data_IF_536124342651
#
_entry.id   IF_536124342651
#
_cell.length_a   1.000
_cell.length_b   1.000
_cell.length_c   1.000
_cell.angle_alpha   90.00
_cell.angle_beta   90.00
_cell.angle_gamma   90.00
#
_symmetry.space_group_name_H-M   'P 1'
#
loop_
_entity.id
_entity.type
_entity.pdbx_description
1 polymer ?
#
# COMPACT_ATOMS: atom_id res chain seq x y z
N UNK A 1 -13.82 -20.37 22.71
CA UNK A 1 -13.71 -19.04 23.60
C UNK A 1 -12.97 -18.13 22.08
N UNK A 2 -13.88 -16.93 21.93
CA UNK A 2 -13.92 -15.74 21.10
C UNK A 2 -12.11 -15.06 21.75
N UNK A 3 -11.08 -15.04 20.47
CA UNK A 3 -9.72 -14.34 21.60
C UNK A 3 -10.16 -12.68 21.93
N UNK A 4 -9.61 -12.89 23.12
CA UNK A 4 -10.72 -11.30 23.73
C UNK A 4 -9.93 -10.33 23.27
N UNK A 5 -9.23 -10.06 22.22
CA UNK A 5 -8.62 -9.18 21.42
C UNK A 5 -7.32 -8.54 22.30
N UNK A 6 -6.57 -8.04 20.99
CA UNK A 6 -5.08 -7.22 21.44
C UNK A 6 -5.60 -6.13 22.55
N UNK A 7 -6.40 -5.50 22.72
CA UNK A 7 -6.64 -4.60 23.51
C UNK A 7 -7.74 -4.30 24.82
N UNK A 8 -7.51 -4.71 25.92
CA UNK A 8 -8.46 -4.47 26.97
C UNK A 8 -8.86 -2.88 27.49
N UNK A 9 -9.70 -3.07 28.31
CA UNK A 9 -9.83 -1.95 29.54
C UNK A 9 -10.07 -0.26 28.78
N UNK A 10 -9.22 0.20 29.94
CA UNK A 10 -8.51 1.88 29.78
C UNK A 10 -8.27 1.99 28.40
N UNK A 11 -6.95 0.74 27.62
CA UNK A 11 -6.42 0.99 26.04
C UNK A 11 -7.32 0.90 25.29
N UNK A 12 -8.45 -0.12 25.17
CA UNK A 12 -9.02 -0.22 24.42
C UNK A 12 -10.22 0.84 24.39
N UNK A 13 -10.76 1.47 25.54
CA UNK A 13 -11.59 3.07 25.64
C UNK A 13 -10.82 3.92 25.33
N UNK A 14 -9.62 4.24 25.31
CA UNK A 14 -8.64 5.23 24.41
C UNK A 14 -9.16 5.09 22.97
N UNK A 15 -8.25 4.33 22.39
CA UNK A 15 -8.59 3.60 20.65
C UNK A 15 -9.94 3.94 20.81
N UNK A 16 -11.13 3.41 21.49
CA UNK A 16 -12.34 3.16 20.34
C UNK A 16 -12.77 5.13 20.84
N UNK A 17 -12.26 5.84 21.28
CA UNK A 17 -11.93 7.32 21.64
C UNK A 17 -11.38 7.79 20.58
N UNK A 18 -10.33 7.02 19.82
CA UNK A 18 -9.99 8.47 18.64
C UNK A 18 -10.49 7.84 17.49
N UNK A 19 -11.39 6.73 17.68
CA UNK A 19 -11.78 6.39 15.98
C UNK A 19 -12.51 7.47 14.99
N UNK A 20 -13.28 8.64 15.68
CA UNK A 20 -13.49 9.89 15.20
C UNK A 20 -12.54 10.92 14.31
N UNK A 21 -11.16 11.02 14.88
CA UNK A 21 -10.11 11.56 14.48
C UNK A 21 -9.37 10.41 13.36
N UNK A 22 -9.18 8.98 13.83
CA UNK A 22 -8.94 8.24 12.61
C UNK A 22 -9.87 8.12 11.35
N UNK A 23 -11.33 8.16 11.33
CA UNK A 23 -12.09 8.24 10.47
C UNK A 23 -12.37 9.67 9.70
N UNK A 24 -12.00 10.99 10.58
CA UNK A 24 -11.81 12.33 9.62
C UNK A 24 -10.16 11.89 8.77
N UNK A 25 -9.29 11.25 9.41
CA UNK A 25 -8.11 11.07 8.47
C UNK A 25 -8.13 9.59 7.42
N UNK A 26 -8.80 8.97 7.53
CA UNK A 26 -8.91 7.94 6.62
C UNK A 26 -9.92 9.12 5.43
N UNK A 27 -11.13 10.38 5.64
CA UNK A 27 -12.15 10.81 4.82
C UNK A 27 -10.91 12.10 4.12
N UNK A 28 -10.63 12.00 4.81
CA UNK A 28 -9.33 13.61 4.62
C UNK A 28 -8.10 13.66 3.73
N UNK A 29 -7.51 11.98 3.72
CA UNK A 29 -6.76 11.73 3.02
C UNK A 29 -5.11 11.49 3.79
N UNK A 30 -5.32 11.70 5.22
CA UNK A 30 -4.37 12.19 6.40
C UNK A 30 -4.32 11.35 7.67
N UNK A 31 -4.40 9.66 7.43
CA UNK A 31 -4.75 8.61 8.21
C UNK A 31 -3.26 8.44 9.00
N UNK A 32 -2.34 8.85 8.05
CA UNK A 32 -0.90 8.57 8.87
C UNK A 32 -1.01 9.44 9.67
N UNK A 33 -0.69 10.52 9.35
CA UNK A 33 -0.23 11.47 10.50
C UNK A 33 -1.45 11.38 12.00
N UNK A 34 -3.00 11.01 11.43
CA UNK A 34 -3.95 10.45 12.04
C UNK A 34 -3.54 9.49 13.03
N UNK A 35 -2.53 8.79 12.82
CA UNK A 35 -2.68 7.14 13.00
C UNK A 35 -0.82 7.48 13.88
N UNK A 36 0.00 8.86 13.36
CA UNK A 36 1.07 9.20 14.34
C UNK A 36 0.74 9.67 15.36
N UNK A 37 -0.29 10.70 15.79
CA UNK A 37 -1.02 11.22 16.85
C UNK A 37 -1.69 10.44 17.93
N UNK A 38 -2.49 9.17 17.00
CA UNK A 38 -3.28 8.36 17.93
C UNK A 38 -2.14 7.45 18.98
N UNK A 39 -0.99 7.25 18.23
CA UNK A 39 0.25 5.97 18.32
C UNK A 39 1.08 7.50 19.39
N UNK A 40 1.34 8.83 19.41
CA UNK A 40 2.20 9.19 20.38
C UNK A 40 1.26 9.44 21.17
N UNK A 41 -0.05 9.85 21.13
CA UNK A 41 -0.72 9.92 22.50
C UNK A 41 -0.99 8.82 23.16
N UNK A 42 -1.44 7.60 22.48
CA UNK A 42 -1.41 6.67 23.16
C UNK A 42 -0.27 6.10 24.12
N UNK A 43 0.95 5.89 23.45
CA UNK A 43 2.62 5.73 24.26
C UNK A 43 2.75 6.43 25.41
N UNK A 44 2.52 8.14 25.31
CA UNK A 44 2.67 8.90 26.33
C UNK A 44 1.71 8.48 27.66
N UNK A 45 0.28 7.84 27.12
CA UNK A 45 -0.71 7.42 28.41
C UNK A 45 -0.31 5.90 28.71
N UNK A 46 -0.11 5.16 27.97
CA UNK A 46 0.06 3.88 28.37
C UNK A 46 1.90 3.52 27.87
N UNK A 47 2.64 3.73 28.73
CA UNK A 47 4.14 3.80 28.75
C UNK A 47 4.36 1.93 28.35
N UNK A 48 5.70 2.16 27.05
CA UNK A 48 6.04 1.04 26.47
C UNK A 48 6.83 -0.29 27.69
N UNK A 49 6.83 0.59 28.78
CA UNK A 49 7.60 -0.45 29.98
C UNK A 49 6.86 -1.08 30.38
N UNK A 50 5.00 -0.58 31.09
CA UNK A 50 4.27 -1.59 31.54
C UNK A 50 3.91 -2.37 30.94
N UNK A 51 3.66 -3.34 31.78
CA UNK A 51 2.63 -4.65 31.25
C UNK A 51 1.31 -4.49 30.77
N UNK A 52 1.18 -5.22 29.35
CA UNK A 52 0.24 -5.00 28.99
C UNK A 52 -1.23 -5.52 29.70
N UNK A 53 -0.73 -6.23 30.63
CA UNK A 53 -2.32 -6.83 31.68
C UNK A 53 -2.21 -5.91 33.07
N UNK A 54 -1.32 -5.01 33.15
CA UNK A 54 -1.61 -3.34 33.86
C UNK A 54 -1.75 -2.61 33.16
N UNK A 55 -2.88 -2.07 33.79
CA UNK A 55 -3.37 -0.24 33.44
C UNK A 55 -2.72 0.35 34.35
N UNK A 56 -2.61 1.93 33.85
CA UNK A 56 -2.17 2.79 34.51
C UNK A 56 -2.90 3.40 35.44
N UNK A 57 -2.43 3.80 36.56
CA UNK A 57 -3.14 4.75 37.47
C UNK A 57 -4.40 5.56 36.68
N UNK A 58 -5.38 6.28 37.31
CA UNK A 58 -5.79 7.04 36.75
C UNK A 58 -5.33 8.25 36.93
N UNK A 59 -4.47 8.15 38.50
CA UNK A 59 -3.58 9.72 38.38
C UNK A 59 -2.50 9.96 37.45
N UNK A 60 -2.29 8.76 36.73
CA UNK A 60 -0.79 9.17 36.28
C UNK A 60 -1.37 9.62 34.74
N UNK A 61 -3.02 9.11 34.35
CA UNK A 61 -3.56 9.27 33.40
C UNK A 61 -3.86 11.06 33.12
N UNK A 62 -3.98 11.08 34.63
CA UNK A 62 -4.69 12.38 34.66
C UNK A 62 -3.56 13.30 34.74
N UNK A 63 -2.63 12.97 34.73
CA UNK A 63 -0.92 14.08 34.85
C UNK A 63 -0.56 13.84 33.26
N UNK A 64 -0.84 13.56 32.34
CA UNK A 64 -0.15 13.40 31.15
C UNK A 64 -0.89 14.64 30.36
N UNK A 65 0.05 15.16 29.53
CA UNK A 65 0.01 16.09 28.77
C UNK A 65 0.19 15.81 27.32
N UNK A 66 -0.81 15.34 27.02
CA UNK A 66 -0.95 14.62 25.15
C UNK A 66 0.09 15.96 24.27
N UNK A 67 -0.23 17.35 24.73
CA UNK A 67 0.21 18.37 23.62
C UNK A 67 1.69 18.33 23.92
N UNK A 68 2.21 18.54 25.00
CA UNK A 68 4.17 18.54 25.08
C UNK A 68 4.32 17.95 23.62
N UNK A 69 5.59 18.22 23.57
CA UNK A 69 6.37 17.40 22.84
C UNK A 69 7.19 16.29 23.64
N UNK A 70 7.49 15.06 22.96
CA UNK A 70 8.17 14.02 23.90
C UNK A 70 9.69 13.71 23.82
N UNK A 71 9.94 13.97 24.80
CA UNK A 71 11.92 13.85 25.16
C UNK A 71 12.61 13.04 24.10
N UNK A 72 13.60 13.93 23.20
CA UNK A 72 14.18 12.92 22.40
C UNK A 72 15.31 11.75 23.01
N UNK A 73 14.78 10.38 22.63
CA UNK A 73 15.33 9.01 23.64
C UNK A 73 17.08 9.48 23.43
N UNK A 74 18.06 9.53 24.15
CA UNK A 74 19.19 10.06 24.24
C UNK A 74 19.46 8.52 23.66
N UNK A 75 20.76 8.27 22.19
CA UNK A 75 21.39 6.93 22.26
C UNK A 75 22.90 6.85 23.36
N UNK A 76 22.72 5.23 23.83
CA UNK A 76 24.01 5.02 24.52
C UNK A 76 25.09 5.58 24.18
N UNK A 77 25.77 6.64 24.69
CA UNK A 77 27.44 6.94 24.67
C UNK A 77 27.79 6.27 24.80
N UNK A 78 29.30 5.40 24.23
CA UNK A 78 29.57 4.39 24.12
C UNK A 78 31.25 5.14 25.01
N UNK A 79 31.67 6.52 24.83
CA UNK A 79 32.42 6.62 25.45
C UNK A 79 32.00 7.80 26.94
N UNK A 80 31.30 7.45 27.37
CA UNK A 80 30.82 7.78 28.85
C UNK A 80 30.46 6.42 29.79
N UNK A 81 29.68 5.78 29.19
CA UNK A 81 29.33 4.62 29.92
C UNK A 81 30.37 3.43 30.13
N UNK A 82 30.74 2.77 31.43
CA UNK A 82 31.06 1.25 30.94
C UNK A 82 30.88 0.63 30.20
N UNK A 83 31.74 0.03 29.45
CA UNK A 83 31.00 -1.50 28.46
C UNK A 83 29.84 -2.12 28.51
N UNK A 84 29.91 -2.80 30.09
CA UNK A 84 29.07 -3.35 30.99
C UNK A 84 27.51 -2.66 30.81
N UNK A 85 27.54 -1.35 31.42
CA UNK A 85 26.80 -0.42 31.27
C UNK A 85 25.89 -0.16 30.19
N UNK A 86 27.04 0.42 29.00
CA UNK A 86 26.37 0.50 27.75
C UNK A 86 25.59 -0.88 26.89
N UNK A 87 26.08 -1.89 27.24
CA UNK A 87 25.96 -3.15 26.45
C UNK A 87 24.27 -3.19 27.50
N UNK A 88 23.66 -2.92 28.66
CA UNK A 88 22.99 -2.97 28.93
C UNK A 88 21.87 -1.84 28.85
N UNK A 89 22.06 -0.37 28.54
CA UNK A 89 21.69 0.27 28.08
C UNK A 89 21.03 0.35 26.18
N UNK A 90 21.98 -0.24 25.59
CA UNK A 90 21.46 -0.83 24.55
C UNK A 90 20.76 -1.87 24.32
N UNK A 91 20.97 -3.16 25.12
CA UNK A 91 19.90 -4.18 25.20
C UNK A 91 18.57 -3.59 25.90
N UNK A 92 18.19 -2.67 26.71
CA UNK A 92 16.86 -2.03 27.08
C UNK A 92 16.44 -0.72 26.05
N UNK A 93 17.24 -0.68 24.83
CA UNK A 93 16.88 0.57 23.85
C UNK A 93 16.26 -0.31 23.01
N UNK A 94 16.89 -1.79 22.31
CA UNK A 94 16.67 -2.32 21.62
C UNK A 94 15.33 -3.56 22.21
N UNK A 95 14.99 -3.93 23.15
CA UNK A 95 14.19 -4.13 23.33
C UNK A 95 12.92 -3.39 23.51
N UNK A 96 13.11 -2.02 24.05
CA UNK A 96 11.90 -1.25 24.05
C UNK A 96 11.38 -0.91 22.24
N UNK A 97 12.57 -0.57 21.25
CA UNK A 97 12.26 -0.75 20.09
C UNK A 97 11.36 -1.74 19.41
N UNK A 98 11.74 -3.28 20.02
CA UNK A 98 11.03 -4.15 19.85
C UNK A 98 9.53 -3.97 19.92
N UNK A 99 9.25 -3.98 21.24
CA UNK A 99 8.16 -3.73 21.93
C UNK A 99 7.02 -2.42 21.00
N UNK A 100 7.60 -1.44 20.95
CA UNK A 100 7.16 -0.28 19.80
C UNK A 100 6.38 -1.14 18.27
N UNK A 101 7.37 -2.21 17.99
CA UNK A 101 6.63 -3.14 16.96
C UNK A 101 5.72 -4.07 17.23
N UNK A 102 5.66 -4.52 18.09
CA UNK A 102 5.30 -5.35 17.88
C UNK A 102 3.61 -4.87 18.38
N UNK A 103 3.46 -3.10 18.90
CA UNK A 103 2.21 -2.44 18.90
C UNK A 103 1.85 -1.65 17.61
N UNK A 104 2.37 -2.29 16.47
CA UNK A 104 1.94 -2.14 15.22
C UNK A 104 0.47 -2.87 15.16
N UNK A 105 -0.04 -3.75 16.22
CA UNK A 105 -1.50 -3.78 16.45
C UNK A 105 -2.36 -2.65 16.66
N UNK A 106 -1.91 -1.44 16.48
CA UNK A 106 -2.58 -0.41 17.16
C UNK A 106 -3.52 0.06 15.41
N UNK A 107 -2.21 0.18 14.23
CA UNK A 107 -2.99 0.62 13.58
C UNK A 107 -3.55 -0.90 12.71
N UNK A 108 -3.22 -1.65 12.93
CA UNK A 108 -3.77 -3.30 12.45
C UNK A 108 -6.03 -3.18 12.81
N UNK A 109 -5.79 -2.69 14.01
CA UNK A 109 -7.45 -2.54 15.22
C UNK A 109 -7.64 -1.19 14.29
N UNK A 110 -7.04 -0.41 13.89
CA UNK A 110 -7.86 0.82 13.20
C UNK A 110 -8.75 0.61 12.52
N UNK A 111 -7.64 0.33 11.35
CA UNK A 111 -7.91 0.08 9.94
C UNK A 111 -9.41 -1.42 10.07
N UNK A 112 -9.49 -2.16 11.19
CA UNK A 112 -10.25 -3.16 11.38
C UNK A 112 -11.30 -2.54 11.93
N UNK A 113 -11.55 -1.68 13.05
CA UNK A 113 -12.58 -1.25 13.38
C UNK A 113 -12.90 -0.29 12.25
N UNK A 114 -12.35 0.42 11.20
CA UNK A 114 -12.57 1.11 10.38
C UNK A 114 -13.66 0.10 9.09
N UNK A 115 -13.21 -0.50 8.64
CA UNK A 115 -14.18 -2.20 7.70
C UNK A 115 -14.91 -1.98 8.52
N UNK A 116 -14.64 -2.49 9.85
CA UNK A 116 -15.99 -3.28 10.51
C UNK A 116 -17.53 -2.44 10.49
N UNK A 117 -17.20 -0.60 10.80
CA UNK A 117 -17.96 0.12 10.90
C UNK A 117 -18.56 0.65 9.60
N UNK A 118 -17.77 0.12 8.19
CA UNK A 118 -18.13 1.21 7.12
C UNK A 118 -18.61 -0.39 6.19
N UNK A 119 -18.91 -1.71 6.52
CA UNK A 119 -19.08 -2.81 5.80
C UNK A 119 -18.02 -3.11 4.51
N UNK A 120 -16.53 -2.69 4.71
CA UNK A 120 -16.03 -2.58 3.23
C UNK A 120 -15.34 -4.18 3.61
N UNK A 121 -15.87 -5.26 2.45
CA UNK A 121 -15.74 -6.73 2.36
C UNK A 121 -14.04 -6.48 1.93
N UNK A 122 -13.66 -7.03 2.92
CA UNK A 122 -11.78 -7.81 2.31
C UNK A 122 -11.90 -8.77 1.00
N UNK A 123 -12.84 -9.06 0.09
CA UNK A 123 -12.54 -10.29 -0.97
C UNK A 123 -12.36 -9.80 -2.02
N UNK A 124 -12.22 -8.50 -2.74
CA UNK A 124 -12.91 -7.69 -3.85
C UNK A 124 -10.73 -7.20 -4.10
N UNK A 125 -9.85 -7.45 -3.25
CA UNK A 125 -8.40 -6.70 -3.38
C UNK A 125 -7.84 -7.44 -3.85
N UNK A 126 -7.96 -8.79 -4.67
CA UNK A 126 -6.65 -9.89 -4.88
C UNK A 126 -7.01 -10.69 -6.70
N UNK A 127 -8.31 -10.19 -6.97
CA UNK A 127 -8.56 -10.86 -8.36
C UNK A 127 -8.25 -9.93 -9.53
N UNK A 128 -8.43 -8.92 -9.38
CA UNK A 128 -8.17 -7.70 -10.42
C UNK A 128 -7.04 -7.07 -10.29
N UNK A 129 -6.08 -6.99 -10.01
CA UNK A 129 -4.77 -6.98 -10.20
C UNK A 129 -4.11 -6.46 -11.56
N UNK A 130 -4.45 -5.13 -12.11
CA UNK A 130 -4.48 -4.56 -13.85
C UNK A 130 -2.84 -5.02 -13.69
N UNK A 131 -1.45 -4.97 -12.86
CA UNK A 131 -0.31 -5.44 -13.17
C UNK A 131 0.25 -6.49 -12.97
N UNK A 132 -1.17 -8.09 -13.13
CA UNK A 132 -0.14 -9.39 -13.05
C UNK A 132 0.01 -9.80 -14.37
N UNK A 133 -0.21 -9.08 -15.61
CA UNK A 133 0.16 -9.65 -16.98
C UNK A 133 1.56 -8.91 -16.98
N UNK A 134 1.85 -7.64 -16.44
CA UNK A 134 3.24 -7.08 -16.11
C UNK A 134 4.58 -7.55 -15.12
N UNK A 135 3.94 -8.46 -14.01
CA UNK A 135 4.72 -8.65 -12.93
C UNK A 135 5.30 -10.12 -13.65
N UNK A 136 4.15 -11.07 -14.77
CA UNK A 136 4.53 -11.70 -15.13
C UNK A 136 5.59 -11.96 -16.44
N UNK A 137 5.49 -10.96 -17.37
CA UNK A 137 6.74 -10.71 -18.64
C UNK A 137 7.96 -10.12 -17.70
N UNK A 138 8.22 -9.37 -16.59
CA UNK A 138 8.95 -8.80 -15.55
C UNK A 138 9.74 -10.77 -15.22
N UNK A 139 9.08 -11.19 -14.38
CA UNK A 139 9.40 -12.31 -13.48
C UNK A 139 10.35 -13.34 -14.69
N UNK A 140 9.43 -13.65 -15.63
CA UNK A 140 9.83 -14.56 -16.63
C UNK A 140 9.16 -16.00 -16.23
N UNK A 141 8.78 -16.00 -15.24
CA UNK A 141 7.74 -17.22 -14.69
C UNK A 141 6.56 -17.01 -15.40
N UNK A 142 6.10 -17.91 -15.87
CA UNK A 142 5.09 -18.05 -16.55
C UNK A 142 3.80 -18.09 -15.18
N UNK A 143 2.67 -17.45 -15.63
CA UNK A 143 1.62 -17.56 -14.50
C UNK A 143 1.49 -19.14 -14.21
N UNK A 144 1.14 -19.56 -12.88
CA UNK A 144 0.44 -21.22 -13.01
C UNK A 144 -0.29 -21.32 -13.98
N UNK A 145 0.10 -22.30 -15.07
CA UNK A 145 -0.76 -22.69 -16.34
C UNK A 145 -1.97 -22.85 -16.01
N UNK A 146 -3.26 -22.42 -16.33
CA UNK A 146 -4.64 -22.61 -16.09
C UNK A 146 -4.52 -23.96 -16.04
N UNK A 147 -5.06 -24.41 -14.83
CA UNK A 147 -5.10 -26.37 -15.05
C UNK A 147 -6.53 -26.23 -15.43
N UNK A 148 -6.28 -27.44 -16.30
CA UNK A 148 -7.24 -28.36 -17.16
C UNK A 148 -8.42 -28.65 -15.61
N UNK A 149 -9.48 -28.53 -15.40
CA UNK A 149 -10.43 -29.15 -14.61
C UNK A 149 -10.77 -30.74 -14.95
N UNK A 150 -10.91 -31.42 -13.64
CA UNK A 150 -11.22 -32.46 -13.74
C UNK A 150 -12.70 -32.90 -14.65
N UNK A 151 -13.11 -34.34 -15.60
CA UNK A 151 -14.29 -34.23 -15.91
C UNK A 151 -15.14 -34.44 -15.00
N UNK A 152 -14.94 -34.66 -13.90
CA UNK A 152 -16.11 -34.30 -12.64
C UNK A 152 -16.32 -33.42 -11.94
N UNK A 153 -15.31 -32.54 -12.12
CA UNK A 153 -15.64 -31.31 -11.79
C UNK A 153 -16.46 -30.06 -12.58
N UNK A 154 -16.02 -30.92 -13.67
CA UNK A 154 -16.90 -29.86 -14.97
C UNK A 154 -19.00 -30.67 -14.50
N UNK A 155 -18.84 -31.75 -14.98
CA UNK A 155 -19.95 -32.29 -14.82
C UNK A 155 -20.94 -31.88 -13.49
N UNK A 156 -19.71 -31.99 -12.76
CA UNK A 156 -20.89 -31.48 -11.06
C UNK A 156 -21.01 -29.84 -10.90
N UNK A 157 -20.82 -29.03 -12.05
CA UNK A 157 -21.24 -28.06 -11.78
C UNK A 157 -23.12 -27.72 -12.83
N UNK A 158 -23.19 -28.75 -13.51
CA UNK A 158 -24.77 -28.95 -14.13
C UNK A 158 -25.36 -29.92 -13.69
N UNK A 159 -25.02 -30.40 -12.46
CA UNK A 159 -25.48 -31.57 -11.40
C UNK A 159 -25.49 -31.19 -10.09
N UNK A 160 -25.54 -29.86 -9.83
CA UNK A 160 -25.26 -29.42 -8.56
C UNK A 160 -26.58 -29.83 -7.45
N UNK A 161 -27.26 -29.40 -7.89
CA UNK A 161 -28.87 -29.45 -7.56
C UNK A 161 -28.93 -30.95 -7.29
N UNK A 162 -28.53 -31.78 -7.69
CA UNK A 162 -29.36 -33.47 -7.49
C UNK A 162 -27.90 -34.07 -6.98
N UNK A 163 -26.49 -33.52 -6.58
CA UNK A 163 -25.54 -33.62 -5.92
C UNK A 163 -25.70 -33.10 -4.22
N UNK A 164 -26.70 -32.22 -4.42
CA UNK A 164 -26.66 -31.89 -3.05
C UNK A 164 -27.97 -32.37 -2.40
N UNK A 165 -29.04 -32.46 -3.19
CA UNK A 165 -30.69 -33.74 -2.61
C UNK A 165 -29.74 -34.68 -2.11
N UNK A 166 -29.02 -35.57 -2.65
CA UNK A 166 -28.28 -36.70 -2.65
C UNK A 166 -27.73 -36.50 -1.01
N UNK A 167 -26.94 -35.86 -1.27
CA UNK A 167 -25.99 -35.72 -0.05
C UNK A 167 -26.71 -35.35 1.09
N UNK A 168 -27.76 -34.19 1.03
CA UNK A 168 -28.64 -34.21 1.92
C UNK A 168 -29.48 -35.11 2.94
N UNK A 169 -30.24 -36.10 1.56
CA UNK A 169 -30.55 -37.60 1.65
C UNK A 169 -29.98 -38.27 2.58
N UNK A 170 -28.29 -38.75 2.82
CA UNK A 170 -27.86 -39.77 2.82
C UNK A 170 -27.19 -38.88 4.78
N UNK A 171 -26.98 -37.49 4.29
CA UNK A 171 -27.22 -36.64 6.01
C UNK A 171 -28.10 -36.97 6.96
N UNK A 172 -28.94 -37.10 6.26
CA UNK A 172 -30.20 -37.18 7.51
C UNK A 172 -30.81 -38.44 7.57
N UNK A 173 -30.38 -39.40 6.62
CA UNK A 173 -29.86 -41.04 6.83
C UNK A 173 -29.31 -41.58 8.07
N UNK A 174 -28.08 -40.94 7.78
CA UNK A 174 -26.92 -41.08 8.72
C UNK A 174 -27.40 -40.24 10.38
N UNK A 175 -27.65 -39.36 10.36
CA UNK A 175 -29.07 -38.59 11.52
C UNK A 175 -29.33 -39.76 12.04
N UNK A 176 -30.51 -39.99 11.50
CA UNK A 176 -31.80 -41.08 11.91
C UNK A 176 -30.68 -42.46 12.32
N UNK A 177 -29.55 -42.89 11.35
CA UNK A 177 -29.04 -44.06 12.32
C UNK A 177 -28.09 -43.90 13.74
N UNK A 178 -28.09 -42.66 13.99
CA UNK A 178 -27.42 -41.81 15.33
C UNK A 178 -25.73 -42.02 15.12
N UNK A 179 -25.55 -42.16 14.01
CA UNK A 179 -23.79 -41.70 13.50
C UNK A 179 -23.55 -40.06 13.80
N UNK A 180 -21.97 -39.89 14.19
CA UNK A 180 -21.51 -38.95 14.42
C UNK A 180 -22.11 -37.82 13.32
N UNK A 181 -22.44 -36.85 13.37
CA UNK A 181 -22.66 -36.03 12.25
C UNK A 181 -21.34 -35.19 11.13
N UNK A 182 -21.23 -35.89 10.51
CA UNK A 182 -20.36 -35.48 9.39
C UNK A 182 -20.93 -34.31 8.82
N UNK A 183 -19.50 -33.53 8.30
CA UNK A 183 -19.90 -32.22 7.64
C UNK A 183 -20.69 -32.73 6.66
N UNK A 184 -21.40 -31.57 6.10
CA UNK A 184 -22.38 -31.95 4.45
C UNK A 184 -20.80 -31.82 3.38
N UNK A 185 -20.23 -30.85 3.53
CA UNK A 185 -18.94 -30.76 2.20
C UNK A 185 -18.50 -32.24 2.04
N UNK A 186 -17.74 -33.18 2.94
CA UNK A 186 -17.33 -34.38 2.34
C UNK A 186 -18.48 -35.05 2.03
N UNK A 187 -19.56 -34.98 2.40
CA UNK A 187 -20.63 -36.24 1.73
C UNK A 187 -20.73 -35.58 0.22
N UNK A 188 -21.22 -34.41 0.40
CA UNK A 188 -21.28 -33.46 -1.22
C UNK A 188 -19.92 -34.40 -2.06
N UNK A 189 -18.81 -34.71 -1.50
CA UNK A 189 -17.90 -34.98 -2.40
C UNK A 189 -17.36 -36.07 -3.09
N UNK A 190 -17.93 -37.13 -1.88
CA UNK A 190 -18.56 -38.20 -1.99
C UNK A 190 -19.24 -38.80 -2.85
N UNK A 191 -20.71 -38.15 -2.73
CA UNK A 191 -21.53 -38.49 -3.66
C UNK A 191 -21.49 -37.81 -4.96
N UNK A 192 -20.65 -36.67 -5.05
CA UNK A 192 -20.46 -36.70 -7.07
C UNK A 192 -19.78 -37.72 -7.30
N UNK A 193 -18.57 -37.61 -6.65
CA UNK A 193 -17.49 -39.27 -7.33
C UNK A 193 -18.19 -40.27 -7.70
N UNK A 194 -19.00 -40.89 -6.87
CA UNK A 194 -19.81 -42.12 -6.55
C UNK A 194 -20.72 -41.90 -7.96
N UNK A 195 -21.57 -40.55 -7.97
CA UNK A 195 -22.88 -41.01 -9.45
C UNK A 195 -21.96 -40.20 -10.49
N UNK A 196 -20.65 -39.53 -10.85
CA UNK A 196 -19.57 -39.26 -11.69
C UNK A 196 -19.47 -41.24 -12.47
N UNK A 197 -18.55 -41.78 -11.39
CA UNK A 197 -18.75 -43.71 -11.11
C UNK A 197 -19.56 -44.34 -12.22
N UNK A 198 -20.77 -43.83 -12.00
CA UNK A 198 -22.10 -44.83 -11.99
C UNK A 198 -22.28 -44.60 -13.58
N UNK A 199 -22.15 -42.83 -13.99
CA UNK A 199 -22.01 -42.60 -15.27
C UNK A 199 -21.40 -43.57 -16.40
N UNK A 200 -21.55 -43.85 -17.90
CA UNK A 200 -21.24 -44.71 -18.95
C UNK A 200 -19.98 -44.13 -19.38
N UNK A 201 -19.35 -45.05 -20.21
CA UNK A 201 -18.08 -44.50 -20.13
C UNK A 201 -18.08 -43.44 -21.83
N UNK A 202 -19.33 -43.64 -22.45
CA UNK A 202 -19.89 -42.38 -23.56
C UNK A 202 -19.80 -41.13 -22.63
N UNK A 203 -21.21 -41.01 -21.66
CA UNK A 203 -20.74 -40.15 -20.66
C UNK A 203 -19.93 -38.99 -20.47
N UNK A 204 -19.26 -40.13 -19.72
CA UNK A 204 -17.40 -39.59 -19.43
C UNK A 204 -16.56 -38.99 -20.22
N UNK A 205 -16.78 -39.76 -21.76
CA UNK A 205 -15.76 -39.54 -22.42
C UNK A 205 -16.40 -37.83 -22.81
N UNK A 206 -17.96 -37.69 -22.73
CA UNK A 206 -18.10 -36.48 -23.34
C UNK A 206 -17.99 -34.95 -22.53
N UNK A 207 -18.48 -35.71 -20.80
CA UNK A 207 -17.73 -34.50 -20.10
C UNK A 207 -16.02 -34.24 -20.14
N UNK A 208 -15.32 -35.23 -20.45
CA UNK A 208 -13.88 -35.41 -20.49
C UNK A 208 -13.55 -33.95 -21.70
N UNK A 209 -14.36 -34.33 -23.14
CA UNK A 209 -13.95 -33.54 -24.04
C UNK A 209 -14.23 -32.66 -23.92
N UNK A 210 -15.68 -32.05 -23.17
CA UNK A 210 -16.28 -30.76 -22.37
C UNK A 210 -15.04 -30.17 -21.36
N UNK A 211 -14.70 -30.42 -21.27
CA UNK A 211 -13.73 -30.12 -20.16
C UNK A 211 -12.04 -29.94 -20.57
N UNK A 212 -11.93 -30.37 -21.90
CA UNK A 212 -10.59 -30.22 -22.53
C UNK A 212 -11.43 -28.76 -23.26
N UNK A 213 -12.35 -28.96 -24.27
CA UNK A 213 -12.88 -27.97 -25.11
C UNK A 213 -12.87 -26.71 -24.13
N UNK A 214 -13.39 -26.44 -23.13
CA UNK A 214 -13.78 -25.14 -21.75
C UNK A 214 -12.11 -24.69 -21.49
N UNK A 215 -11.40 -26.08 -21.27
CA UNK A 215 -9.57 -25.44 -20.93
C UNK A 215 -8.71 -24.65 -22.04
N UNK A 216 -9.07 -25.32 -23.45
CA UNK A 216 -8.39 -24.76 -24.33
C UNK A 216 -8.91 -23.41 -25.00
N UNK A 217 -10.16 -23.32 -24.37
CA UNK A 217 -10.80 -21.90 -24.97
C UNK A 217 -10.54 -20.91 -23.43
N UNK A 218 -10.62 -21.71 -22.69
CA UNK A 218 -9.91 -20.17 -21.19
C UNK A 218 -8.50 -20.08 -21.56
N UNK A 219 -7.95 -20.73 -21.76
CA UNK A 219 -5.71 -20.99 -22.51
C UNK A 219 -6.21 -19.85 -23.46
N UNK A 220 -6.74 -20.17 -24.88
CA UNK A 220 -6.67 -19.44 -25.95
C UNK A 220 -7.22 -17.82 -25.32
N UNK A 221 -8.44 -17.81 -24.22
CA UNK A 221 -8.85 -16.40 -24.17
C UNK A 221 -7.81 -15.58 -22.96
N UNK A 222 -6.77 -16.44 -22.42
CA UNK A 222 -5.55 -15.87 -21.16
C UNK A 222 -4.69 -15.36 -21.99
N UNK A 223 -4.33 -16.77 -23.08
CA UNK A 223 -3.27 -15.91 -24.50
C UNK A 223 -3.48 -14.84 -24.82
N UNK A 224 -4.88 -14.17 -25.68
CA UNK A 224 -4.96 -13.26 -26.28
C UNK A 224 -5.04 -12.04 -25.09
N UNK A 225 -5.64 -12.01 -24.02
CA UNK A 225 -5.64 -11.14 -22.71
C UNK A 225 -4.08 -11.00 -22.65
N UNK A 226 -3.11 -11.90 -22.28
CA UNK A 226 -1.53 -12.11 -21.97
C UNK A 226 -1.13 -11.04 -23.44
N UNK A 227 -1.38 -11.54 -24.38
CA UNK A 227 -0.35 -11.19 -26.03
C UNK A 227 -1.40 -9.99 -26.51
N UNK A 228 -2.65 -9.35 -26.19
CA UNK A 228 -3.39 -8.61 -26.73
C UNK A 228 -2.71 -7.04 -26.11
N UNK A 229 -2.60 -5.73 -26.77
CA UNK A 229 -2.48 -4.46 -26.35
C UNK A 229 -3.41 -4.60 -24.76
N UNK A 230 -2.29 -3.58 -24.07
CA UNK A 230 -2.65 -2.95 -22.36
C UNK A 230 -4.48 -2.41 -22.57
N UNK A 231 -5.00 -2.40 -21.94
CA UNK A 231 -6.40 -1.56 -22.25
C UNK A 231 -6.16 -0.15 -21.77
N UNK A 232 -6.73 0.49 -23.27
CA UNK A 232 -6.27 1.74 -23.29
C UNK A 232 -7.45 2.84 -22.49
N UNK A 233 -8.50 2.23 -22.16
CA UNK A 233 -9.67 2.66 -21.25
C UNK A 233 -9.40 3.30 -20.20
N UNK A 234 -9.78 4.69 -20.07
CA UNK A 234 -9.55 5.48 -18.84
C UNK A 234 -10.10 5.15 -17.15
N UNK A 235 -10.98 4.32 -17.51
CA UNK A 235 -11.13 3.32 -15.86
C UNK A 235 -9.88 2.44 -15.63
N UNK A 236 -9.46 1.71 -16.99
CA UNK A 236 -8.25 0.56 -16.78
C UNK A 236 -7.18 1.28 -16.57
N UNK A 237 -7.07 2.24 -17.19
CA UNK A 237 -5.83 3.10 -16.53
C UNK A 237 -5.80 3.69 -14.74
N UNK A 238 -6.65 4.07 -14.60
CA UNK A 238 -7.02 4.51 -13.43
C UNK A 238 -6.43 3.53 -12.66
N UNK A 239 -7.44 2.43 -12.70
CA UNK A 239 -7.00 1.03 -11.61
C UNK A 239 -5.38 1.03 -12.02
N UNK A 240 -4.99 0.91 -12.96
CA UNK A 240 -3.08 0.77 -13.24
C UNK A 240 -2.84 1.71 -12.20
N UNK A 241 -2.47 3.00 -12.45
CA UNK A 241 -2.38 4.60 -11.99
C UNK A 241 -2.17 3.97 -10.38
N UNK A 242 -3.53 3.99 -9.71
CA UNK A 242 -3.27 3.50 -8.25
C UNK A 242 -3.48 2.26 -7.82
N UNK A 243 -2.74 1.37 -8.46
CA UNK A 243 -1.99 0.07 -8.12
C UNK A 243 -0.52 0.43 -8.03
N UNK A 244 0.19 1.48 -8.87
CA UNK A 244 1.35 1.25 -9.33
C UNK A 244 2.13 1.09 -8.08
N UNK A 245 1.69 1.79 -7.14
CA UNK A 245 2.88 1.93 -6.07
C UNK A 245 2.64 0.37 -4.98
N UNK A 246 1.70 -0.40 -5.08
CA UNK A 246 1.55 -1.21 -4.89
C UNK A 246 2.38 -2.43 -4.98
N UNK A 247 2.46 -2.25 -7.04
CA UNK A 247 3.58 -3.19 -7.03
C UNK A 247 5.03 -3.00 -7.25
N UNK A 248 5.40 -1.61 -7.84
CA UNK A 248 6.54 -0.84 -7.59
C UNK A 248 7.02 -1.17 -6.47
N UNK A 249 6.61 -0.64 -5.26
CA UNK A 249 7.30 -0.63 -4.03
C UNK A 249 8.21 -2.12 -3.19
N UNK A 250 7.32 -3.43 -3.84
CA UNK A 250 8.64 -4.70 -3.37
C UNK A 250 9.48 -4.65 -4.56
N UNK A 251 9.42 -4.32 -5.83
CA UNK A 251 10.81 -4.36 -6.74
C UNK A 251 11.64 -3.36 -6.67
N UNK A 252 11.25 -2.29 -5.82
CA UNK A 252 12.21 -1.22 -5.48
C UNK A 252 13.03 -1.57 -4.42
N UNK A 253 12.24 -2.15 -2.82
CA UNK A 253 13.10 -2.41 -1.73
C UNK A 253 13.87 -3.84 -1.81
N UNK A 254 12.96 -4.84 -2.95
CA UNK A 254 13.70 -5.65 -3.66
C UNK A 254 15.40 -5.21 -4.29
N UNK A 255 15.48 -4.24 -5.05
CA UNK A 255 16.54 -3.69 -5.37
C UNK A 255 17.65 -2.36 -4.55
N UNK A 256 17.05 -2.57 -3.63
CA UNK A 256 17.60 -1.65 -2.39
C UNK A 256 18.41 -2.88 -1.55
N UNK A 257 17.86 -3.62 -0.79
CA UNK A 257 17.89 -5.21 -0.40
C UNK A 257 19.44 -5.55 -0.98
N UNK A 258 19.44 -5.96 -2.37
CA UNK A 258 20.08 -6.64 -2.81
C UNK A 258 21.43 -5.64 -3.16
N UNK A 259 21.52 -4.38 -3.56
CA UNK A 259 22.53 -3.85 -4.31
C UNK A 259 22.98 -2.99 -2.80
N UNK A 260 22.32 -2.71 -1.71
CA UNK A 260 22.75 -1.71 -1.13
C UNK A 260 22.65 -0.54 -1.07
N UNK A 261 21.53 -0.26 -2.77
CA UNK A 261 21.59 1.05 -3.35
C UNK A 261 20.03 1.70 -2.51
N UNK A 262 20.20 3.11 -3.17
CA UNK A 262 18.67 3.58 -2.88
C UNK A 262 17.88 3.66 -3.90
N UNK A 263 16.66 3.16 -4.14
CA UNK A 263 16.05 3.24 -5.89
C UNK A 263 15.07 4.10 -6.03
N UNK A 264 14.56 5.20 -6.45
CA UNK A 264 13.70 5.86 -6.33
C UNK A 264 12.49 4.95 -8.20
N UNK A 265 11.32 5.33 -8.46
CA UNK A 265 10.46 5.76 -9.57
C UNK A 265 9.78 7.06 -9.49
N UNK A 266 9.87 7.29 -10.59
CA UNK A 266 9.31 8.83 -10.66
C UNK A 266 8.20 8.13 -12.51
N UNK A 267 6.93 8.47 -12.04
CA UNK A 267 6.24 8.34 -13.21
C UNK A 267 4.97 9.07 -13.19
N UNK A 268 4.49 10.11 -13.95
CA UNK A 268 3.69 10.95 -14.51
C UNK A 268 2.82 10.52 -15.45
N UNK A 269 1.88 11.30 -16.12
CA UNK A 269 1.08 11.66 -17.41
C UNK A 269 -0.66 12.07 -16.73
N UNK A 270 -1.30 11.96 -17.93
CA UNK A 270 -2.99 12.50 -17.57
C UNK A 270 -3.22 11.46 -16.47
N UNK A 271 -3.87 12.05 -15.43
CA UNK A 271 -4.63 11.15 -14.46
C UNK A 271 -6.16 11.21 -15.03
N UNK A 272 -7.10 10.46 -15.56
CA UNK A 272 -8.01 9.98 -15.40
C UNK A 272 -9.30 10.43 -14.72
N UNK A 273 -9.33 10.51 -12.99
CA UNK A 273 -10.19 10.66 -12.43
C UNK A 273 -9.66 12.00 -11.85
N UNK A 274 -8.80 12.31 -11.98
CA UNK A 274 -8.57 13.54 -11.88
C UNK A 274 -8.58 14.41 -13.66
N UNK A 275 -9.87 14.52 -14.44
CA UNK A 275 -10.23 15.25 -15.43
C UNK A 275 -9.10 15.47 -16.34
N UNK A 276 -8.56 13.81 -16.45
CA UNK A 276 -7.00 13.94 -17.17
C UNK A 276 -5.71 14.87 -17.29
N UNK A 277 -5.81 15.46 -16.13
CA UNK A 277 -4.84 16.44 -15.80
C UNK A 277 -3.80 15.53 -15.84
N UNK A 278 -2.82 16.50 -16.06
CA UNK A 278 -1.03 16.15 -15.95
C UNK A 278 -0.85 15.69 -14.13
N UNK A 279 -0.29 14.44 -13.89
CA UNK A 279 0.31 14.15 -12.53
C UNK A 279 1.08 13.61 -12.68
N UNK A 280 1.91 13.76 -11.28
CA UNK A 280 3.30 12.81 -10.77
C UNK A 280 3.13 11.71 -9.71
N UNK A 281 3.80 10.52 -9.67
CA UNK A 281 3.76 10.00 -8.55
C UNK A 281 5.72 9.71 -8.99
N UNK A 282 5.97 9.93 -7.19
CA UNK A 282 7.26 9.44 -7.13
C UNK A 282 7.08 8.23 -5.96
N UNK A 283 7.78 6.88 -6.09
CA UNK A 283 7.77 6.16 -5.18
C UNK A 283 9.41 5.52 -4.57
N UNK A 284 9.83 5.54 -3.24
CA UNK A 284 11.12 5.87 -3.41
C UNK A 284 11.44 4.49 -2.41
N UNK A 285 12.24 4.00 -2.64
CA UNK A 285 12.65 2.99 -1.14
C UNK A 285 14.37 2.75 -0.58
N UNK A 286 14.47 3.09 0.41
CA UNK A 286 15.15 3.37 1.34
C UNK A 286 15.21 4.76 1.51
N UNK A 287 15.82 5.30 3.06
CA UNK A 287 15.69 6.21 4.11
C UNK A 287 17.27 6.72 4.37
N UNK A 288 17.45 8.09 4.56
CA UNK A 288 18.74 8.07 5.40
C UNK A 288 18.67 8.13 6.30
N UNK A 289 20.16 7.87 6.97
CA UNK A 289 20.98 7.14 8.42
C UNK A 289 20.08 8.64 9.56
N UNK A 290 19.58 7.79 10.79
CA UNK A 290 19.25 8.82 11.86
C UNK A 290 18.01 7.81 12.71
N UNK A 291 17.80 8.76 13.65
CA UNK A 291 16.22 8.50 14.38
C UNK A 291 15.07 8.61 13.19
N UNK A 292 15.19 9.56 12.55
CA UNK A 292 14.02 9.85 11.80
C UNK A 292 14.16 9.51 10.61
N UNK A 293 13.76 8.26 10.25
CA UNK A 293 13.86 7.76 8.88
C UNK A 293 13.37 8.63 8.19
N UNK A 294 13.86 9.38 6.98
CA UNK A 294 13.17 10.37 5.41
C UNK A 294 13.71 9.29 4.06
N UNK A 295 12.85 9.47 3.33
CA UNK A 295 13.01 9.04 1.82
C UNK A 295 13.10 9.90 1.17
N UNK A 296 14.22 9.81 -0.20
CA UNK A 296 14.41 10.59 -1.02
C UNK A 296 13.44 11.95 -0.88
N UNK A 297 12.50 11.94 -1.57
CA UNK A 297 11.42 13.07 -1.80
C UNK A 297 11.07 13.66 -0.36
N UNK A 298 10.94 13.55 0.81
CA UNK A 298 11.03 14.02 2.04
C UNK A 298 12.66 14.58 2.08
N UNK A 299 13.24 14.33 2.34
CA UNK A 299 14.89 14.51 2.54
C UNK A 299 14.71 16.02 1.78
N UNK A 300 14.63 15.55 0.61
CA UNK A 300 15.38 16.75 -0.22
C UNK A 300 13.85 17.66 -1.05
N UNK A 301 12.89 17.35 -0.27
CA UNK A 301 11.54 18.41 -0.39
C UNK A 301 11.52 19.50 -1.17
N UNK A 302 12.17 20.24 -0.92
CA UNK A 302 12.71 22.18 -1.47
C UNK A 302 13.16 21.87 -2.30
N UNK A 303 14.49 21.11 -2.57
CA UNK A 303 14.82 20.86 -4.18
C UNK A 303 13.98 20.02 -5.06
N UNK A 304 13.64 19.46 -4.37
CA UNK A 304 12.65 18.08 -5.21
C UNK A 304 11.28 19.13 -6.07
N UNK A 305 10.69 20.09 -5.08
CA UNK A 305 9.70 20.61 -5.49
C UNK A 305 10.24 21.68 -6.54
N UNK A 306 11.38 22.40 -5.98
CA UNK A 306 11.78 23.50 -6.88
C UNK A 306 12.12 23.07 -7.89
N UNK A 307 13.08 21.97 -8.31
CA UNK A 307 13.76 21.50 -9.76
C UNK A 307 13.31 20.39 -10.04
N UNK A 308 13.04 19.47 -9.31
CA UNK A 308 12.68 17.99 -10.11
C UNK A 308 11.25 18.36 -10.75
N UNK A 309 10.49 18.50 -9.69
CA UNK A 309 8.79 18.55 -10.33
C UNK A 309 8.39 19.45 -11.40
N UNK A 310 9.31 20.84 -11.48
CA UNK A 310 9.23 21.40 -12.74
C UNK A 310 10.05 20.99 -13.77
N UNK A 311 10.93 20.42 -13.82
CA UNK A 311 11.38 19.74 -14.79
C UNK A 311 10.80 18.44 -15.45
N UNK A 312 10.26 17.75 -14.66
CA UNK A 312 9.46 16.46 -15.23
C UNK A 312 8.11 17.03 -15.91
N UNK A 313 7.52 18.18 -14.94
CA UNK A 313 6.16 18.94 -15.58
C UNK A 313 6.57 19.02 -16.98
N UNK A 314 7.38 20.18 -17.13
CA UNK A 314 7.99 20.27 -18.60
C UNK A 314 8.11 19.03 -19.73
N UNK A 315 8.66 18.20 -19.13
CA UNK A 315 8.63 16.87 -19.90
C UNK A 315 7.77 16.53 -20.27
N UNK A 316 6.54 16.45 -19.37
CA UNK A 316 5.33 15.76 -19.37
C UNK A 316 4.27 16.53 -20.39
N UNK A 317 4.60 17.86 -20.53
CA UNK A 317 3.58 18.91 -21.00
C UNK A 317 4.52 18.39 -22.58
N UNK A 318 5.61 18.63 -22.78
CA UNK A 318 5.98 18.00 -24.14
C UNK A 318 5.20 16.87 -24.82
N UNK A 319 5.56 15.95 -24.14
CA UNK A 319 4.49 14.68 -24.31
C UNK A 319 3.03 14.12 -24.46
N UNK A 320 2.16 15.18 -23.91
CA UNK A 320 0.94 15.10 -23.92
C UNK A 320 0.15 16.15 -24.22
N UNK A 321 -0.68 16.75 -25.56
CA UNK A 321 -1.66 17.01 -26.16
C UNK A 321 -2.83 17.51 -24.60
N UNK A 322 -3.23 19.18 -24.68
CA UNK A 322 -4.31 19.23 -23.88
C UNK A 322 -5.76 18.10 -24.52
N UNK A 323 -6.03 17.70 -25.56
CA UNK A 323 -6.77 17.06 -26.33
C UNK A 323 -7.01 15.78 -26.00
N UNK A 324 -5.82 15.04 -25.71
CA UNK A 324 -5.06 13.94 -25.40
C UNK A 324 -4.90 13.56 -24.05
N UNK A 325 -5.20 14.59 -23.46
CA UNK A 325 -5.44 14.89 -21.69
C UNK A 325 -7.15 14.87 -21.63
N UNK A 326 -7.99 15.70 -22.17
CA UNK A 326 -9.33 15.62 -22.06
C UNK A 326 -9.88 14.47 -22.78
N UNK A 327 -9.26 13.35 -23.47
CA UNK A 327 -9.62 12.20 -24.22
C UNK A 327 -9.78 11.44 -23.01
N UNK A 328 -8.73 11.45 -22.10
CA UNK A 328 -8.26 10.23 -21.18
C UNK A 328 -9.27 10.49 -19.78
N UNK A 329 -9.95 11.57 -19.35
CA UNK A 329 -10.51 12.14 -18.18
C UNK A 329 -11.63 11.11 -18.34
N UNK A 330 -12.16 10.51 -16.97
CA UNK A 330 -12.79 10.36 -16.88
C UNK A 330 -14.18 10.88 -16.17
N UNK A 331 -15.50 10.63 -16.21
CA UNK A 331 -16.33 11.34 -15.83
C UNK A 331 -16.59 11.12 -13.99
N UNK A 332 -16.86 12.20 -13.08
CA UNK A 332 -16.89 12.02 -12.09
C UNK A 332 -17.97 10.90 -11.64
N UNK A 333 -19.26 11.07 -12.48
CA UNK A 333 -20.16 9.76 -11.85
C UNK A 333 -19.83 8.28 -11.96
N UNK A 334 -18.54 7.90 -12.37
CA UNK A 334 -17.77 6.77 -12.44
C UNK A 334 -17.55 6.21 -11.28
N UNK A 335 -17.48 7.20 -10.19
CA UNK A 335 -17.25 6.90 -8.60
C UNK A 335 -15.96 6.61 -8.02
N UNK A 336 -14.34 6.70 -9.13
CA UNK A 336 -13.01 6.46 -9.07
C UNK A 336 -12.47 7.81 -8.36
N UNK A 337 -11.55 7.66 -7.20
CA UNK A 337 -10.74 8.71 -6.67
C UNK A 337 -9.49 8.77 -7.39
N UNK A 338 -9.42 10.15 -7.42
CA UNK A 338 -7.92 10.61 -7.70
C UNK A 338 -7.04 10.16 -6.74
N UNK A 339 -5.64 9.93 -7.38
CA UNK A 339 -4.66 9.90 -6.29
C UNK A 339 -4.21 11.18 -5.50
N UNK A 340 -4.33 12.34 -5.82
CA UNK A 340 -4.48 13.56 -4.50
C UNK A 340 -5.58 13.40 -3.02
N UNK A 341 -6.50 12.75 -3.65
CA UNK A 341 -7.73 12.24 -2.77
C UNK A 341 -7.44 10.76 -1.85
N UNK A 342 -6.77 10.00 -2.29
CA UNK A 342 -6.72 8.40 -1.97
C UNK A 342 -5.27 8.57 -0.87
N UNK A 343 -5.46 8.94 -0.01
CA UNK A 343 -4.21 8.55 0.76
C UNK A 343 -3.68 7.40 1.13
N UNK A 344 -2.49 7.33 -0.31
CA UNK A 344 -1.61 6.31 0.03
C UNK A 344 -0.57 6.04 1.04
N UNK A 345 -0.98 5.77 1.71
CA UNK A 345 -0.62 5.95 3.49
C UNK A 345 0.47 4.71 3.60
N UNK A 346 1.26 5.03 2.22
CA UNK A 346 2.63 4.54 2.00
C UNK A 346 3.64 5.71 2.52
N UNK A 347 4.10 5.63 3.54
CA UNK A 347 5.20 6.76 3.67
C UNK A 347 6.26 6.64 2.57
N UNK A 348 6.22 5.96 1.41
CA UNK A 348 7.87 6.05 0.32
C UNK A 348 6.81 7.06 -0.62
N UNK A 349 5.33 7.00 -0.70
CA UNK A 349 4.96 7.52 -1.77
C UNK A 349 4.69 9.32 -1.87
N UNK A 350 5.03 9.88 -2.88
CA UNK A 350 4.56 11.43 -2.92
C UNK A 350 3.80 11.48 -4.08
N UNK A 351 2.98 12.15 -4.13
CA UNK A 351 2.44 12.12 -5.19
C UNK A 351 2.02 14.12 -5.75
N UNK A 352 2.19 14.41 -6.59
CA UNK A 352 3.09 15.70 -6.82
C UNK A 352 2.15 16.55 -7.96
N UNK A 353 1.06 17.16 -7.53
CA UNK A 353 -0.04 17.81 -8.35
C UNK A 353 0.91 18.49 -9.20
N UNK A 354 0.71 18.80 -10.72
CA UNK A 354 1.18 19.31 -11.60
C UNK A 354 0.13 20.43 -12.36
N UNK A 355 1.04 22.11 -11.54
CA UNK A 355 0.16 23.10 -11.99
C UNK A 355 -0.62 23.18 -13.65
N UNK A 356 -1.77 23.88 -14.18
CA UNK A 356 -1.89 23.72 -15.58
C UNK A 356 -0.56 24.48 -16.03
N UNK A 357 -0.32 24.96 -17.14
CA UNK A 357 0.38 25.96 -18.11
C UNK A 357 0.06 26.48 -17.96
N UNK A 358 0.93 27.93 -16.47
CA UNK A 358 0.55 29.18 -16.79
C UNK A 358 1.21 29.23 -17.88
N UNK A 359 0.15 30.25 -19.55
CA UNK A 359 0.71 30.19 -20.61
C UNK A 359 2.26 31.47 -19.89
N UNK A 360 2.90 31.35 -20.74
CA UNK A 360 4.45 31.53 -20.29
C UNK A 360 4.62 33.07 -19.97
N UNK A 361 5.27 33.45 -18.87
CA UNK A 361 6.13 34.20 -18.79
C UNK A 361 7.92 33.72 -17.78
N UNK A 362 8.48 32.67 -18.45
CA UNK A 362 9.63 32.54 -17.57
C UNK A 362 10.29 32.89 -18.99
N UNK A 363 11.07 34.18 -19.06
CA UNK A 363 12.34 34.94 -19.54
C UNK A 363 13.38 34.17 -19.03
N UNK A 364 14.03 33.29 -19.22
CA UNK A 364 15.11 32.89 -19.67
C UNK A 364 16.76 34.30 -19.55
N UNK A 365 15.83 35.31 -20.03
CA UNK A 365 17.47 37.00 -19.84
C UNK A 365 17.54 36.76 -18.47
N UNK A 366 18.02 36.36 -18.02
CA UNK A 366 18.97 37.08 -16.69
C UNK A 366 20.30 37.70 -17.36
N UNK A 367 20.37 39.16 -17.49
CA UNK A 367 21.17 40.06 -17.49
C UNK A 367 22.52 39.94 -16.87
N UNK A 368 23.48 39.55 -17.02
CA UNK A 368 24.78 39.38 -16.69
C UNK A 368 24.79 41.01 -15.59
N UNK A 369 25.20 41.04 -14.49
CA UNK A 369 25.27 41.67 -13.58
C UNK A 369 26.22 42.86 -13.99
N UNK A 370 26.15 43.70 -14.21
CA UNK A 370 27.84 44.30 -14.52
C UNK A 370 28.52 44.49 -13.11
N UNK A 371 29.42 44.41 -13.27
CA UNK A 371 31.17 44.00 -12.17
C UNK A 371 31.33 45.68 -11.77
N UNK A 372 30.95 46.37 -10.86
CA UNK A 372 31.40 47.39 -10.27
C UNK A 372 33.26 46.87 -10.34
N UNK A 373 33.50 47.91 -11.27
CA UNK A 373 35.10 47.98 -11.63
C UNK A 373 36.20 48.46 -9.96
N UNK A 374 37.25 47.84 -10.08
CA UNK A 374 37.79 48.52 -8.92
C UNK A 374 38.12 49.69 -8.83
N UNK A 375 38.06 50.00 -7.54
CA UNK A 375 38.41 51.49 -6.67
C UNK A 375 40.15 51.61 -6.91
N UNK A 376 39.94 52.93 -7.46
CA UNK A 376 41.47 53.04 -7.33
C UNK A 376 42.00 53.67 -6.00
N UNK A 377 42.99 52.83 -5.55
CA UNK A 377 43.84 53.18 -3.90
C UNK A 377 45.06 54.48 -4.54
N UNK A 378 44.21 55.84 -4.09
CA UNK A 378 45.82 56.75 -4.09
C UNK A 378 46.56 56.69 -2.97
N UNK A 379 47.85 56.30 -3.59
CA UNK A 379 49.20 56.25 -3.36
C UNK A 379 49.41 57.71 -2.87
N UNK A 380 49.33 58.32 -1.97
CA UNK A 380 49.97 59.83 -0.90
C UNK A 380 51.55 59.10 -0.83
N UNK A 381 52.61 59.42 -1.83
CA UNK A 381 53.78 59.24 -1.69
C UNK A 381 54.16 60.88 -1.29
N UNK A 382 54.38 60.84 0.47
CA UNK A 382 55.11 62.05 0.95
C UNK A 382 56.58 62.14 1.19
N UNK A 383 57.17 63.07 0.15
CA UNK A 383 58.46 63.30 0.19
C UNK A 383 59.16 64.30 1.44
N UNK A 384 59.70 63.79 2.25
CA UNK A 384 60.54 64.11 2.65
C UNK A 384 61.95 64.27 2.44
N UNK A 385 62.67 65.28 2.65
CA UNK A 385 64.01 65.92 1.99
C UNK A 385 64.73 66.47 3.56
N UNK A 386 65.56 66.29 4.11
CA UNK A 386 66.47 67.08 4.67
C UNK A 386 67.16 66.24 5.50
#
# INVERSE_FOLDING_TARGET
MVNPGAFSGLCKEFLMGKKASYYAGVAGGYVQDALATIQRRYFKRFPVDLSHDIEPSAEHLAAVDDGAPEPEQEEPDEDKLSPEEYQEATKRLQARRELIVFQKGIKRWMAYQYMKDHELNDKDSGTQNPFAVLLQQLMGVSLQRLRQKTPSNVWQRTHCQEIEDEAKRRMNKDMLAGRKKKKLAPIRKSVAKEMFVVLSQQERDEWSQLAKDEHDAEVAKWKAELEGPASTTPADRQKCIQGLTQFVQPILDGICTVTGWKASLLAGGPEPAYGGRLNMISIHSGTIRGNVKMHFGRSEQVRYNKFLVPMYSDFLQKCYSPEECRERALPDSEGFECLAKLDMGSQNVKVDLIGLPTNGLYSFDKEPEEQEGPQTVDVEITSTSS
#
